data_IF_038813461394
#
_entry.id   IF_038813461394
#
_cell.length_a   1.000
_cell.length_b   1.000
_cell.length_c   1.000
_cell.angle_alpha   90.00
_cell.angle_beta   90.00
_cell.angle_gamma   90.00
#
_symmetry.space_group_name_H-M   'P 1'
#
loop_
_entity.id
_entity.type
_entity.pdbx_description
1 polymer ?
#
# COMPACT_ATOMS: atom_id res chain seq x y z
N UNK A 1 -1.14 22.58 -9.82
CA UNK A 1 -1.84 21.69 -11.08
C UNK A 1 -3.41 21.53 -9.84
N UNK A 2 -4.27 22.47 -10.17
CA UNK A 2 -5.44 22.07 -9.75
C UNK A 2 -6.06 21.14 -9.45
N UNK A 3 -7.12 20.68 -8.06
CA UNK A 3 -7.63 19.89 -7.96
C UNK A 3 -8.74 19.16 -9.54
N UNK A 4 -9.01 20.34 -9.69
CA UNK A 4 -10.11 20.48 -10.69
C UNK A 4 -9.84 19.00 -12.19
N UNK A 5 -8.69 18.34 -12.05
CA UNK A 5 -8.48 17.24 -12.66
C UNK A 5 -8.38 16.19 -12.17
N UNK A 6 -8.85 15.88 -11.05
CA UNK A 6 -9.73 14.89 -10.43
C UNK A 6 -11.52 14.55 -10.75
N UNK A 7 -11.48 15.69 -11.67
CA UNK A 7 -12.86 15.17 -12.40
C UNK A 7 -13.61 14.01 -12.63
N UNK A 8 -12.83 13.04 -12.86
CA UNK A 8 -13.46 11.64 -12.51
C UNK A 8 -13.44 11.08 -11.38
N UNK A 9 -14.42 11.27 -10.43
CA UNK A 9 -14.53 11.37 -8.82
C UNK A 9 -14.30 10.33 -8.37
N UNK A 10 -14.37 8.58 -9.62
CA UNK A 10 -14.33 7.20 -9.08
C UNK A 10 -12.79 6.94 -9.32
N UNK A 11 -12.32 7.24 -9.84
CA UNK A 11 -10.38 6.71 -10.27
C UNK A 11 -9.77 6.17 -9.02
N UNK A 12 -10.02 7.10 -8.06
CA UNK A 12 -9.61 6.73 -6.76
C UNK A 12 -10.29 5.77 -5.94
N UNK A 13 -11.54 6.22 -5.55
CA UNK A 13 -12.23 5.17 -5.18
C UNK A 13 -12.74 3.58 -6.09
N UNK A 14 -12.76 3.58 -7.09
CA UNK A 14 -12.61 2.12 -7.76
C UNK A 14 -11.35 1.74 -8.09
N UNK A 15 -10.02 2.45 -7.65
CA UNK A 15 -8.14 1.98 -7.17
C UNK A 15 -8.59 1.40 -5.54
N UNK A 16 -9.01 2.06 -4.26
CA UNK A 16 -8.87 1.84 -3.55
C UNK A 16 -9.58 0.22 -3.31
N UNK A 17 -10.92 0.33 -4.06
CA UNK A 17 -11.67 -1.25 -4.21
C UNK A 17 -11.35 -2.54 -5.03
N UNK A 18 -9.97 -1.88 -5.72
CA UNK A 18 -10.15 -2.86 -6.54
C UNK A 18 -8.41 -3.61 -5.95
N UNK A 19 -7.28 -2.60 -5.77
CA UNK A 19 -6.44 -3.08 -5.03
C UNK A 19 -6.84 -3.53 -3.84
N UNK A 20 -7.98 -3.33 -3.19
CA UNK A 20 -8.46 -4.08 -1.95
C UNK A 20 -7.66 -4.29 -0.80
N UNK A 21 -7.44 -2.92 -0.66
CA UNK A 21 -5.85 -1.97 0.47
C UNK A 21 -7.21 -2.61 1.89
N UNK A 22 -6.13 -3.35 2.59
CA UNK A 22 -6.70 -3.79 4.22
C UNK A 22 -5.68 -3.05 5.00
N UNK A 23 -6.35 -2.14 6.08
CA UNK A 23 -5.48 -1.53 6.65
C UNK A 23 -5.27 -2.23 7.92
N UNK A 24 -3.75 -2.83 8.16
CA UNK A 24 -3.79 -3.93 9.54
C UNK A 24 -3.17 -3.20 10.98
N UNK A 25 -3.92 -2.66 11.46
CA UNK A 25 -3.54 -2.11 13.26
C UNK A 25 -2.61 -3.67 13.41
N UNK A 26 -0.87 -3.16 13.96
CA UNK A 26 -0.19 -3.96 14.10
C UNK A 26 0.52 -3.73 15.67
N UNK A 27 0.84 -2.44 15.67
CA UNK A 27 1.20 -2.01 16.74
C UNK A 27 0.62 -0.59 17.70
N UNK A 28 0.93 -0.57 18.91
CA UNK A 28 0.89 0.55 19.57
C UNK A 28 1.54 0.24 20.43
N UNK A 29 2.12 1.62 21.19
CA UNK A 29 3.08 1.77 22.32
C UNK A 29 3.96 3.29 21.96
N UNK A 30 4.96 2.94 23.62
CA UNK A 30 5.98 3.88 23.74
C UNK A 30 7.30 3.41 22.91
N UNK A 31 7.77 4.90 22.24
CA UNK A 31 9.05 4.73 21.93
C UNK A 31 9.96 4.62 22.78
N UNK A 32 10.96 3.52 23.50
CA UNK A 32 12.27 3.80 24.23
C UNK A 32 13.37 3.35 23.30
N UNK A 33 13.92 4.75 23.65
CA UNK A 33 15.10 4.58 22.44
C UNK A 33 14.73 4.53 21.06
N UNK A 34 15.54 3.61 20.55
CA UNK A 34 15.73 3.72 18.75
C UNK A 34 14.13 2.19 18.61
N UNK A 35 13.75 2.70 17.87
CA UNK A 35 12.83 1.83 17.21
C UNK A 35 12.79 1.48 15.94
N UNK A 36 13.18 0.60 15.61
CA UNK A 36 13.34 0.22 14.26
C UNK A 36 12.47 -1.07 13.62
N UNK A 37 11.54 -0.92 12.84
CA UNK A 37 10.34 -1.90 12.64
C UNK A 37 11.01 -2.45 11.02
N UNK A 38 10.62 -3.87 10.99
CA UNK A 38 10.74 -4.48 9.88
C UNK A 38 9.72 -3.70 8.60
N UNK A 39 9.93 -3.66 7.71
CA UNK A 39 9.52 -3.06 6.25
C UNK A 39 9.34 -4.07 5.38
N UNK A 40 8.42 -5.14 5.04
CA UNK A 40 8.22 -5.99 3.58
C UNK A 40 8.08 -4.90 2.88
N UNK A 41 8.90 -5.58 1.93
CA UNK A 41 8.62 -4.93 0.53
C UNK A 41 7.25 -4.64 0.01
N UNK A 42 6.68 -3.55 -0.56
CA UNK A 42 5.00 -3.21 -0.96
C UNK A 42 4.22 -3.12 -0.32
N UNK A 43 4.79 -2.72 1.23
CA UNK A 43 3.87 -2.27 2.28
C UNK A 43 4.33 -0.76 2.46
N UNK A 44 3.30 -0.21 2.92
CA UNK A 44 3.03 1.23 3.52
C UNK A 44 2.91 0.99 5.11
N UNK A 45 3.48 1.77 5.79
CA UNK A 45 2.75 2.35 7.29
C UNK A 45 2.33 3.86 7.19
N UNK A 46 1.40 4.15 7.89
CA UNK A 46 1.06 4.66 9.06
C UNK A 46 1.04 5.05 10.15
N UNK A 47 2.04 6.19 10.78
CA UNK A 47 2.54 6.55 12.01
C UNK A 47 1.22 7.40 12.87
N UNK A 48 0.80 7.44 13.75
CA UNK A 48 -0.16 8.65 14.38
C UNK A 48 0.69 8.85 15.82
N UNK A 49 1.57 10.11 15.78
CA UNK A 49 2.61 10.31 17.38
C UNK A 49 0.90 11.15 18.03
N UNK A 50 0.87 10.40 19.14
CA UNK A 50 -0.02 10.87 19.86
C UNK A 50 0.22 12.05 20.89
N UNK A 51 1.76 11.75 21.35
CA UNK A 51 2.03 13.09 21.99
C UNK A 51 3.73 12.42 22.49
N UNK A 52 4.49 13.46 22.95
CA UNK A 52 5.91 13.72 23.04
C UNK A 52 6.83 13.91 22.13
N UNK A 53 8.20 13.89 22.31
CA UNK A 53 8.69 14.21 21.14
C UNK A 53 9.56 12.98 20.58
N UNK A 54 9.31 12.80 19.19
CA UNK A 54 9.90 11.44 18.56
C UNK A 54 11.20 12.40 17.33
N UNK A 55 11.86 11.58 16.86
CA UNK A 55 12.76 12.02 16.15
C UNK A 55 12.78 11.09 14.75
N UNK A 56 12.43 11.24 13.79
CA UNK A 56 12.59 10.65 12.51
C UNK A 56 14.26 10.80 11.73
N UNK A 57 14.35 9.81 11.70
CA UNK A 57 16.11 9.46 11.78
C UNK A 57 16.23 8.52 10.23
N UNK A 58 17.05 9.12 8.98
CA UNK A 58 17.33 8.42 7.91
C UNK A 58 18.23 8.57 7.88
N UNK A 59 18.92 8.00 6.97
CA UNK A 59 20.71 7.81 6.38
C UNK A 59 20.83 8.84 5.04
N UNK A 60 21.57 9.75 5.86
CA UNK A 60 22.22 10.65 5.22
C UNK A 60 20.77 11.56 4.86
N UNK A 61 20.12 12.05 5.35
CA UNK A 61 19.12 13.10 5.50
C UNK A 61 19.12 13.61 7.05
N UNK A 62 18.70 14.99 7.24
CA UNK A 62 18.51 15.85 8.23
C UNK A 62 17.81 15.07 8.98
N UNK A 63 17.69 14.81 10.80
CA UNK A 63 16.83 14.70 11.65
C UNK A 63 15.53 15.27 11.33
N UNK A 64 14.45 14.57 10.99
CA UNK A 64 13.08 15.74 11.20
C UNK A 64 12.59 15.23 12.80
N UNK A 65 12.22 16.53 13.94
CA UNK A 65 11.69 16.79 14.69
C UNK A 65 10.38 16.50 14.65
N UNK A 66 9.52 15.98 15.48
CA UNK A 66 8.28 15.66 15.42
C UNK A 66 7.90 15.97 17.48
N UNK A 67 7.59 16.89 17.52
CA UNK A 67 6.58 18.01 18.22
C UNK A 67 6.06 18.19 18.85
N UNK A 68 4.89 18.16 17.79
CA UNK A 68 3.27 18.51 18.25
C UNK A 68 3.05 16.66 17.38
N UNK A 69 1.56 16.57 18.17
CA UNK A 69 0.90 15.45 17.00
C UNK A 69 0.87 16.01 15.50
N UNK A 70 1.07 14.69 15.11
CA UNK A 70 1.99 13.99 13.82
C UNK A 70 1.26 12.58 13.22
N UNK A 71 0.93 12.52 11.78
CA UNK A 71 0.94 11.56 11.00
C UNK A 71 1.93 11.71 10.10
N UNK A 72 2.74 10.24 9.97
CA UNK A 72 3.88 10.12 9.04
C UNK A 72 3.58 8.95 7.94
N UNK A 73 3.47 9.08 6.98
CA UNK A 73 3.48 8.09 5.71
C UNK A 73 4.68 7.36 5.41
N UNK A 74 4.97 6.44 5.77
CA UNK A 74 6.05 5.71 5.09
C UNK A 74 5.97 4.87 4.19
N UNK A 75 6.73 4.72 3.07
CA UNK A 75 6.67 3.53 2.18
C UNK A 75 7.78 2.39 2.48
N UNK A 76 7.47 1.66 2.43
CA UNK A 76 8.20 0.38 2.42
C UNK A 76 9.84 0.48 1.75
N UNK A 77 9.59 1.53 0.83
CA UNK A 77 11.25 1.49 0.28
C UNK A 77 12.37 2.48 0.79
N UNK A 78 11.43 3.26 1.98
CA UNK A 78 12.20 4.35 3.04
C UNK A 78 12.57 3.80 3.96
N UNK A 79 14.18 4.02 4.16
CA UNK A 79 15.08 3.38 5.45
C UNK A 79 15.00 4.58 6.07
N UNK A 80 13.93 4.18 7.78
CA UNK A 80 13.71 5.34 8.30
C UNK A 80 13.78 4.45 9.91
N UNK A 81 14.29 4.82 11.44
CA UNK A 81 14.07 4.82 12.49
C UNK A 81 13.41 5.76 12.91
N UNK A 82 12.79 5.66 14.18
CA UNK A 82 11.96 6.29 14.96
C UNK A 82 12.88 6.40 16.50
N UNK A 83 12.79 7.29 16.90
CA UNK A 83 13.97 7.62 18.02
C UNK A 83 13.13 8.66 19.11
N UNK A 84 13.19 7.86 20.37
CA UNK A 84 12.67 8.70 21.40
C UNK A 84 13.50 10.12 21.56
N UNK A 85 13.07 11.42 21.82
CA UNK A 85 14.27 12.60 22.48
C UNK A 85 14.56 11.96 23.65
N UNK A 86 15.32 12.59 24.32
CA UNK A 86 16.22 12.22 26.13
C UNK A 86 15.08 12.51 27.00
N UNK A 87 14.88 11.57 27.50
CA UNK A 87 13.67 11.67 28.82
C UNK A 87 12.23 11.56 28.62
N UNK A 88 12.03 11.29 27.06
CA UNK A 88 10.38 11.31 26.95
C UNK A 88 9.90 10.02 26.12
N UNK A 89 8.99 9.82 26.36
CA UNK A 89 8.41 8.04 25.98
C UNK A 89 7.31 8.45 25.28
N UNK A 90 7.40 8.96 23.34
CA UNK A 90 6.15 9.50 22.82
C UNK A 90 5.52 8.22 22.97
N UNK A 91 4.20 8.21 22.75
CA UNK A 91 3.44 7.03 22.17
C UNK A 91 3.06 7.02 20.95
N UNK A 92 2.61 5.65 20.18
CA UNK A 92 2.40 5.92 18.70
C UNK A 92 1.47 4.71 18.74
N UNK A 93 0.87 4.90 17.24
CA UNK A 93 -0.45 4.24 16.76
C UNK A 93 -0.17 3.79 15.69
N UNK A 94 0.11 2.51 15.28
CA UNK A 94 0.36 1.79 13.79
C UNK A 94 -0.27 0.96 12.42
N UNK A 95 -0.60 1.76 11.51
CA UNK A 95 -1.34 0.55 10.79
C UNK A 95 -0.36 0.58 9.81
N UNK A 96 -0.30 -0.78 9.04
CA UNK A 96 0.25 -1.03 7.70
C UNK A 96 -1.11 -1.50 6.48
N UNK A 97 -0.47 -1.19 5.32
CA UNK A 97 -0.74 -1.67 4.41
C UNK A 97 -0.37 -2.31 3.17
N UNK A 98 -0.74 -3.21 2.88
CA UNK A 98 -0.26 -4.34 1.78
C UNK A 98 -0.62 -3.40 0.40
N UNK A 99 0.00 -3.31 -0.19
CA UNK A 99 -0.38 -3.11 -1.64
C UNK A 99 0.29 -3.93 -2.89
N UNK A 100 1.02 -5.00 -2.55
CA UNK A 100 1.36 -5.96 -3.21
C UNK A 100 3.11 -6.01 -3.52
N UNK A 101 3.57 -6.86 -3.76
CA UNK A 101 4.85 -6.91 -4.53
C UNK A 101 4.87 -6.05 -5.63
N UNK A 102 5.27 -5.19 -5.83
CA UNK A 102 5.43 -4.81 -7.09
C UNK A 102 7.40 -4.58 -7.37
N UNK A 103 7.75 -5.22 -8.63
CA UNK A 103 8.99 -5.67 -8.62
C UNK A 103 9.99 -4.95 -9.13
N UNK A 104 9.08 -3.72 -9.58
CA UNK A 104 10.08 -2.46 -9.76
C UNK A 104 10.27 -1.50 -8.02
N UNK A 105 11.28 -0.64 -8.28
CA UNK A 105 11.91 -0.08 -6.85
C UNK A 105 10.38 1.61 -7.22
N UNK A 106 9.26 1.53 -7.28
CA UNK A 106 8.77 2.68 -7.34
C UNK A 106 7.39 2.62 -5.54
N UNK A 107 7.75 3.00 -5.05
CA UNK A 107 6.82 3.31 -3.74
C UNK A 107 5.28 2.76 -4.22
N UNK A 108 4.20 1.80 -4.01
CA UNK A 108 2.81 2.32 -4.88
C UNK A 108 2.32 3.18 -4.47
N UNK A 109 2.37 3.89 -3.35
CA UNK A 109 1.94 5.22 -2.97
C UNK A 109 2.55 6.46 -3.84
N UNK A 110 3.37 6.24 -4.33
CA UNK A 110 4.59 7.39 -5.78
C UNK A 110 5.56 8.70 -4.70
N UNK A 111 5.75 8.12 -3.48
CA UNK A 111 6.24 8.37 -2.37
C UNK A 111 7.51 8.12 -2.37
N UNK A 112 8.51 8.93 -2.13
CA UNK A 112 9.86 7.82 -2.28
C UNK A 112 10.60 7.86 -0.68
N UNK A 113 10.05 8.67 0.15
CA UNK A 113 10.75 9.07 1.42
C UNK A 113 9.53 9.28 2.25
N UNK A 114 9.43 8.79 3.73
CA UNK A 114 8.68 10.04 4.77
C UNK A 114 8.24 11.10 4.77
N UNK A 115 6.84 10.76 4.66
CA UNK A 115 5.93 11.90 4.43
C UNK A 115 5.92 12.38 5.90
N UNK A 116 5.99 13.54 6.86
CA UNK A 116 5.41 13.97 7.96
C UNK A 116 4.48 14.73 7.86
N UNK A 117 2.83 14.69 8.41
CA UNK A 117 2.19 15.99 8.44
C UNK A 117 1.80 16.11 9.75
N UNK A 118 1.65 17.79 10.11
CA UNK A 118 1.03 18.04 11.30
C UNK A 118 -0.17 17.53 10.83
N UNK A 119 -0.82 16.94 12.33
CA UNK A 119 -2.15 16.44 12.53
C UNK A 119 -3.18 17.63 12.02
N UNK A 120 -2.94 18.65 12.50
CA UNK A 120 -3.96 20.33 12.16
C UNK A 120 -4.15 20.30 10.40
N UNK A 121 -2.66 20.39 9.52
CA UNK A 121 -2.14 20.54 8.30
C UNK A 121 -3.47 19.26 7.27
N UNK A 122 -3.61 17.97 7.85
CA UNK A 122 -5.06 17.42 7.17
C UNK A 122 -6.05 17.49 7.22
N UNK A 123 -7.02 17.90 6.26
CA UNK A 123 -8.09 18.48 6.35
C UNK A 123 -8.79 17.36 6.72
N UNK A 124 -10.15 17.35 7.70
CA UNK A 124 -10.53 16.50 8.21
C UNK A 124 -10.33 15.38 9.39
N UNK A 125 -8.95 15.09 9.47
CA UNK A 125 -8.28 14.12 9.74
C UNK A 125 -8.36 14.58 11.64
N UNK A 126 -8.44 15.53 11.97
CA UNK A 126 -8.16 16.09 13.83
C UNK A 126 -9.53 14.89 14.09
N UNK A 127 -10.63 14.84 13.74
CA UNK A 127 -11.74 14.30 14.42
C UNK A 127 -11.55 12.62 13.96
N UNK A 128 -10.82 12.14 13.20
CA UNK A 128 -10.52 11.20 12.85
C UNK A 128 -9.60 10.20 13.36
N UNK A 129 -8.15 11.51 13.70
CA UNK A 129 -7.21 10.96 14.80
C UNK A 129 -7.86 10.57 15.98
N UNK A 130 -8.80 11.26 16.09
CA UNK A 130 -9.38 11.79 17.67
C UNK A 130 -9.92 10.47 17.90
N UNK A 131 -11.14 10.04 16.82
CA UNK A 131 -11.95 8.68 16.91
C UNK A 131 -10.91 7.54 17.02
N UNK A 132 -9.47 7.13 15.70
CA UNK A 132 -8.51 6.30 16.23
C UNK A 132 -8.11 5.59 17.50
N UNK A 133 -7.43 6.99 18.46
CA UNK A 133 -6.93 7.35 19.69
C UNK A 133 -8.29 6.68 20.49
N UNK A 134 -9.41 6.93 20.44
CA UNK A 134 -10.77 6.34 21.62
C UNK A 134 -11.12 4.74 20.99
N UNK A 135 -11.04 4.84 20.14
CA UNK A 135 -11.17 3.35 19.35
C UNK A 135 -9.82 2.35 20.17
N UNK A 136 -8.37 3.05 19.98
CA UNK A 136 -7.14 2.25 20.53
C UNK A 136 -7.03 2.06 21.94
N UNK A 137 -7.76 3.00 22.65
CA UNK A 137 -8.14 3.11 23.93
C UNK A 137 -9.20 2.05 24.48
N UNK A 138 -10.21 1.98 24.05
CA UNK A 138 -10.91 1.54 24.22
C UNK A 138 -10.88 -0.04 23.98
N UNK A 139 -11.63 -1.17 25.49
CA UNK A 139 -11.32 -2.52 25.28
C UNK A 139 -13.09 -2.79 25.08
N UNK A 140 -12.92 -2.82 23.99
CA UNK A 140 -14.38 -2.95 23.28
C UNK A 140 -14.30 -4.44 21.87
N UNK A 141 -15.60 -5.16 22.24
CA UNK A 141 -15.24 -5.74 20.85
C UNK A 141 -15.21 -5.56 19.64
N UNK A 142 -14.74 -6.26 18.51
CA UNK A 142 -14.37 -5.66 16.84
C UNK A 142 -13.70 -4.50 17.19
N UNK A 143 -13.44 -3.94 18.13
CA UNK A 143 -11.69 -2.59 18.33
C UNK A 143 -10.94 -3.06 16.75
N UNK A 144 -9.90 -4.46 16.61
CA UNK A 144 -9.38 -4.44 15.60
C UNK A 144 -10.38 -4.03 14.44
N UNK A 145 -11.61 -4.24 13.75
CA UNK A 145 -12.09 -3.82 13.09
C UNK A 145 -11.80 -2.45 12.81
N UNK A 146 -12.55 -1.99 13.93
CA UNK A 146 -13.09 -0.69 14.31
C UNK A 146 -11.42 0.28 13.68
N UNK A 147 -10.66 -0.30 14.24
CA UNK A 147 -8.87 0.63 14.03
C UNK A 147 -8.77 0.37 12.34
N UNK A 148 -9.01 -0.76 12.06
CA UNK A 148 -8.52 -0.89 10.67
C UNK A 148 -8.89 0.13 9.24
N UNK A 149 -10.79 0.10 9.86
CA UNK A 149 -11.65 0.86 8.62
C UNK A 149 -11.08 2.27 8.78
N UNK A 150 -11.17 3.01 10.08
CA UNK A 150 -10.43 4.54 10.57
C UNK A 150 -8.95 4.39 9.58
N UNK A 151 -8.06 4.04 10.17
CA UNK A 151 -6.59 3.53 9.38
C UNK A 151 -7.11 4.06 7.64
N UNK A 152 -7.50 2.67 7.52
CA UNK A 152 -8.17 2.95 5.67
C UNK A 152 -8.57 4.55 5.50
N UNK A 153 -9.41 4.68 6.16
CA UNK A 153 -9.95 6.35 5.76
C UNK A 153 -9.03 7.29 5.90
N UNK A 154 -7.96 7.27 6.73
CA UNK A 154 -6.97 8.45 7.00
C UNK A 154 -5.86 8.01 6.02
N UNK A 155 -5.91 7.00 5.23
CA UNK A 155 -5.19 6.81 4.00
C UNK A 155 -5.75 7.32 2.72
N UNK A 156 -6.38 7.80 2.93
CA UNK A 156 -7.50 8.71 1.75
C UNK A 156 -7.34 10.03 2.26
N UNK A 157 -7.31 10.51 2.98
CA UNK A 157 -6.88 11.60 3.39
C UNK A 157 -5.50 12.07 3.53
N UNK A 158 -4.31 11.42 3.55
CA UNK A 158 -3.17 11.48 3.31
C UNK A 158 -2.97 11.48 1.68
N UNK A 159 -3.70 10.42 0.70
CA UNK A 159 -3.20 10.53 -0.02
C UNK A 159 -3.70 12.01 -0.75
N UNK A 160 -4.93 12.22 -0.47
CA UNK A 160 -5.50 13.68 -1.07
C UNK A 160 -4.68 14.43 -1.06
N UNK A 161 -4.21 15.03 0.08
CA UNK A 161 -3.60 15.68 0.59
C UNK A 161 -1.90 15.43 0.37
N UNK A 162 -1.08 14.77 -0.38
CA UNK A 162 -0.24 14.29 -1.13
C UNK A 162 -0.19 14.72 -2.53
N UNK A 163 -1.74 14.47 -3.08
CA UNK A 163 -1.76 15.05 -4.44
C UNK A 163 -1.95 16.63 -4.48
N UNK A 164 -2.66 17.07 -3.33
CA UNK A 164 -2.97 18.21 -3.61
C UNK A 164 -1.48 19.48 -3.28
N UNK A 165 -0.59 18.82 -2.46
CA UNK A 165 0.72 19.05 -2.25
C UNK A 165 1.96 18.28 -3.40
N UNK A 166 1.09 18.06 -3.94
CA UNK A 166 2.47 17.89 -5.98
C UNK A 166 3.54 16.42 -5.02
N UNK A 167 2.85 16.40 -4.04
CA UNK A 167 4.40 15.03 -3.13
C UNK A 167 4.46 13.78 -3.67
N UNK A 168 3.14 13.33 -4.75
CA UNK A 168 2.87 11.99 -6.03
C UNK A 168 3.11 12.24 -7.21
N UNK A 169 4.82 11.94 -7.97
CA UNK A 169 4.99 11.81 -8.89
C UNK A 169 5.25 10.88 -9.88
N UNK A 170 5.07 9.82 -9.00
CA UNK A 170 5.41 8.18 -9.60
C UNK A 170 4.31 7.46 -9.21
N UNK A 171 4.40 5.76 -9.22
CA UNK A 171 3.77 4.76 -8.60
C UNK A 171 2.60 4.67 -9.10
N UNK A 172 1.62 3.74 -8.46
CA UNK A 172 0.65 2.99 -8.89
C UNK A 172 -0.24 4.24 -8.70
N UNK A 173 -0.58 5.12 -7.67
CA UNK A 173 -1.46 5.92 -7.45
C UNK A 173 -1.00 7.83 -8.32
N UNK A 174 -0.29 7.32 -8.86
CA UNK A 174 0.17 9.06 -9.70
C UNK A 174 -0.60 8.19 -11.34
N UNK A 175 0.08 7.28 -10.86
CA UNK A 175 -0.79 6.67 -12.29
C UNK A 175 -2.14 6.52 -12.60
N UNK A 176 -2.81 6.31 -11.84
CA UNK A 176 -3.89 6.00 -11.75
C UNK A 176 -5.16 7.70 -11.95
N UNK A 177 -4.16 8.62 -11.78
CA UNK A 177 -4.76 10.28 -12.18
C UNK A 177 -3.83 10.32 -13.12
N UNK A 178 -3.19 9.96 -13.97
CA UNK A 178 -3.03 9.79 -15.41
C UNK A 178 -3.82 9.13 -16.12
N UNK A 179 -5.10 9.91 -17.06
CA UNK A 179 -6.10 9.21 -18.08
C UNK A 179 -5.49 8.10 -18.58
N UNK A 180 -4.35 8.28 -19.50
CA UNK A 180 -3.98 7.29 -19.92
C UNK A 180 -3.48 5.62 -19.51
N UNK A 181 -3.05 6.15 -18.32
CA UNK A 181 -2.41 4.46 -17.64
C UNK A 181 -3.69 4.08 -16.83
N UNK A 182 -4.60 5.20 -15.86
CA UNK A 182 -5.40 4.69 -15.25
C UNK A 182 -6.25 3.90 -16.21
N UNK A 183 -6.69 4.01 -17.41
CA UNK A 183 -7.31 2.98 -17.83
C UNK A 183 -6.67 1.86 -18.75
N UNK A 184 -6.13 1.49 -18.65
CA UNK A 184 -5.25 0.83 -18.92
C UNK A 184 -4.89 -0.36 -17.52
N UNK A 185 -4.60 0.47 -16.42
CA UNK A 185 -4.56 -0.26 -15.10
C UNK A 185 -6.09 -0.76 -14.41
N UNK A 186 -6.84 -0.34 -14.76
CA UNK A 186 -8.34 -0.42 -14.83
C UNK A 186 -8.68 -1.88 -15.33
N UNK A 187 -8.21 -1.84 -16.69
CA UNK A 187 -8.04 -3.17 -17.35
C UNK A 187 -7.72 -4.42 -16.92
N UNK A 188 -6.82 -4.47 -16.33
CA UNK A 188 -5.70 -5.32 -15.86
C UNK A 188 -6.59 -5.18 -14.25
N UNK A 189 -6.59 -4.72 -13.41
CA UNK A 189 -7.10 -4.82 -12.41
C UNK A 189 -8.44 -5.89 -12.58
N UNK A 190 -9.44 -5.46 -13.25
CA UNK A 190 -10.66 -6.00 -13.43
C UNK A 190 -10.61 -7.42 -14.44
N UNK A 191 -9.60 -7.43 -15.28
CA UNK A 191 -9.90 -9.00 -15.67
C UNK A 191 -8.10 -9.30 -15.92
N UNK A 192 -7.80 -9.39 -14.11
CA UNK A 192 -6.55 -10.32 -14.14
C UNK A 192 -6.02 -11.50 -14.78
N UNK A 193 -7.42 -12.38 -15.20
CA UNK A 193 -7.23 -13.49 -16.02
C UNK A 193 -7.03 -13.84 -17.21
N UNK A 194 -7.36 -12.38 -18.02
CA UNK A 194 -7.08 -11.86 -19.39
C UNK A 194 -5.93 -12.14 -19.62
N UNK A 195 -5.34 -12.65 -21.03
CA UNK A 195 -4.01 -12.80 -21.48
C UNK A 195 -4.25 -11.47 -22.10
N UNK A 196 -3.53 -10.14 -21.73
CA UNK A 196 -3.75 -8.70 -21.81
C UNK A 196 -2.17 -8.89 -23.07
N UNK A 197 -2.31 -8.11 -24.35
CA UNK A 197 -1.46 -7.42 -25.09
C UNK A 197 -0.65 -6.28 -24.35
N UNK A 198 0.58 -6.37 -25.50
CA UNK A 198 0.88 -4.49 -24.64
C UNK A 198 -0.15 -3.82 -26.24
N UNK A 199 -0.18 -4.24 -26.98
CA UNK A 199 -0.84 -3.18 -28.09
C UNK A 199 -2.68 -3.07 -27.66
N UNK A 200 -3.39 -3.85 -27.07
CA UNK A 200 -4.54 -3.66 -26.61
C UNK A 200 -4.82 -2.60 -25.15
N UNK A 201 -3.48 -3.22 -24.33
CA UNK A 201 -3.14 -2.28 -23.51
C UNK A 201 -3.11 -0.41 -23.67
N UNK A 202 -2.04 -0.50 -24.61
CA UNK A 202 -1.93 0.56 -25.38
C UNK A 202 -3.08 1.37 -26.07
N UNK A 203 -3.60 0.58 -26.56
CA UNK A 203 -5.08 1.02 -27.34
C UNK A 203 -6.07 1.72 -26.03
N UNK A 204 -6.59 1.46 -25.51
CA UNK A 204 -7.10 1.12 -23.98
C UNK A 204 -6.70 2.91 -23.40
N UNK A 205 -4.90 3.09 -23.45
CA UNK A 205 -4.38 4.15 -22.96
C UNK A 205 -4.41 5.33 -24.41
N UNK A 206 -5.38 5.03 -25.58
CA UNK A 206 -5.00 5.93 -26.56
C UNK A 206 -3.35 6.38 -26.94
N UNK A 207 -2.41 5.09 -26.83
CA UNK A 207 -1.29 5.67 -26.98
C UNK A 207 -0.85 4.47 -28.39
N UNK A 208 0.72 4.81 -28.90
CA UNK A 208 1.35 3.67 -29.49
C UNK A 208 1.38 3.11 -28.42
N UNK A 209 1.93 1.42 -28.80
CA UNK A 209 2.81 0.65 -28.56
C UNK A 209 4.24 1.03 -27.55
N UNK A 210 4.96 1.44 -27.99
CA UNK A 210 6.19 2.00 -27.82
C UNK A 210 5.79 3.25 -26.76
N UNK A 211 4.84 4.32 -26.91
CA UNK A 211 5.06 5.62 -26.29
C UNK A 211 3.88 4.78 -25.03
N UNK A 212 3.40 3.33 -24.91
CA UNK A 212 2.87 3.42 -23.71
C UNK A 212 3.50 2.53 -22.76
N UNK A 213 4.37 1.73 -23.77
CA UNK A 213 5.31 1.04 -22.89
C UNK A 213 6.42 2.26 -21.83
N UNK A 214 6.94 2.82 -22.63
CA UNK A 214 7.74 4.17 -22.24
C UNK A 214 7.32 4.82 -20.60
N UNK A 215 6.14 5.07 -21.27
CA UNK A 215 5.40 5.89 -20.16
C UNK A 215 4.87 5.04 -18.86
N UNK A 216 4.41 3.65 -19.28
CA UNK A 216 3.87 2.83 -18.48
C UNK A 216 5.47 2.89 -17.21
N UNK A 217 6.52 2.49 -17.73
CA UNK A 217 7.99 2.15 -17.57
C UNK A 217 8.64 3.35 -16.25
N UNK A 218 8.01 4.35 -16.69
CA UNK A 218 8.75 6.09 -16.19
C UNK A 218 7.86 5.98 -15.18
N UNK A 219 6.33 6.06 -15.42
CA UNK A 219 5.76 5.80 -14.24
C UNK A 219 5.73 4.74 -12.90
N UNK A 220 6.10 3.12 -13.36
CA UNK A 220 5.61 2.87 -12.01
C UNK A 220 6.86 1.76 -12.26
N UNK A 221 7.95 2.03 -13.04
CA UNK A 221 9.49 1.48 -13.05
C UNK A 221 9.42 -0.05 -13.08
N UNK A 222 8.28 -0.38 -13.79
CA UNK A 222 7.90 -2.08 -14.36
C UNK A 222 7.57 -1.81 -15.88
N UNK A 223 7.56 -2.80 -16.17
CA UNK A 223 6.99 -3.28 -17.73
C UNK A 223 5.13 -3.79 -17.32
N UNK A 224 4.18 -3.60 -18.68
CA UNK A 224 3.50 -3.48 -18.32
C UNK A 224 2.78 -5.15 -17.80
N UNK A 225 3.41 -6.09 -18.72
CA UNK A 225 2.92 -7.55 -18.46
C UNK A 225 3.42 -8.01 -17.03
N UNK A 226 5.18 -7.47 -16.94
CA UNK A 226 5.63 -7.67 -15.22
C UNK A 226 4.68 -7.39 -14.24
N UNK A 227 4.14 -6.10 -14.43
CA UNK A 227 3.13 -5.70 -13.23
C UNK A 227 1.84 -6.61 -13.65
N UNK A 228 1.07 -6.65 -14.66
CA UNK A 228 0.03 -8.17 -14.68
C UNK A 228 0.49 -9.41 -13.76
N UNK A 229 1.49 -9.69 -14.08
CA UNK A 229 2.43 -10.91 -13.72
C UNK A 229 1.96 -10.70 -11.99
N UNK A 230 2.64 -9.55 -11.18
CA UNK A 230 2.75 -9.16 -9.79
C UNK A 230 1.22 -8.99 -9.30
N UNK A 231 0.50 -8.73 -9.93
CA UNK A 231 -0.88 -8.38 -9.88
C UNK A 231 -1.58 -9.69 -9.76
N UNK A 232 -1.32 -10.73 -10.71
CA UNK A 232 -1.88 -11.89 -10.57
C UNK A 232 -1.47 -12.45 -8.84
N UNK A 233 0.01 -12.39 -8.81
CA UNK A 233 0.49 -12.90 -7.69
C UNK A 233 0.22 -12.28 -6.06
N UNK A 234 -0.30 -11.31 -6.49
CA UNK A 234 -0.92 -10.81 -5.10
C UNK A 234 -2.41 -11.14 -4.52
N UNK A 235 -2.95 -11.64 -6.07
CA UNK A 235 -4.08 -12.52 -5.78
C UNK A 235 -3.94 -13.65 -5.65
N UNK A 236 -2.87 -14.17 -5.59
CA UNK A 236 -3.02 -15.24 -5.51
C UNK A 236 -2.68 -16.00 -3.92
N UNK A 237 -1.73 -14.84 -3.67
CA UNK A 237 -1.72 -14.39 -1.79
C UNK A 237 -3.08 -14.47 -1.26
N UNK A 238 -3.59 -13.91 -1.91
CA UNK A 238 -5.14 -13.77 -0.75
C UNK A 238 -5.93 -15.48 -1.05
N UNK A 239 -5.93 -15.37 -2.22
CA UNK A 239 -7.12 -16.89 -2.47
C UNK A 239 -6.25 -17.78 -1.83
N UNK A 240 -4.48 -17.87 -1.60
CA UNK A 240 -3.92 -19.29 -1.14
C UNK A 240 -4.22 -19.01 0.56
N UNK A 241 -4.54 -17.37 0.99
CA UNK A 241 -4.81 -17.52 2.32
C UNK A 241 -6.17 -17.93 2.84
N UNK A 242 -7.36 -17.78 1.81
CA UNK A 242 -8.34 -18.48 2.05
C UNK A 242 -8.59 -19.85 1.45
N UNK A 243 -7.38 -20.37 1.39
CA UNK A 243 -7.77 -21.96 1.64
C UNK A 243 -7.75 -22.24 0.16
N UNK A 244 -8.12 -20.96 -0.86
CA UNK A 244 -8.30 -21.85 -2.52
C UNK A 244 -7.24 -23.25 -2.84
N UNK A 245 -7.38 -24.49 -3.56
CA UNK A 245 -6.33 -25.04 -4.27
C UNK A 245 -5.50 -24.65 -5.54
N UNK A 246 -4.48 -24.67 -5.49
CA UNK A 246 -3.45 -24.14 -6.23
C UNK A 246 -3.36 -24.49 -7.63
N UNK A 247 -4.42 -25.16 -7.78
CA UNK A 247 -4.91 -25.60 -9.50
C UNK A 247 -6.04 -24.79 -9.79
N UNK A 248 -6.63 -24.18 -8.96
CA UNK A 248 -8.05 -23.65 -8.96
C UNK A 248 -7.43 -21.97 -8.86
N UNK A 249 -6.82 -21.47 -8.32
CA UNK A 249 -5.94 -20.52 -7.78
C UNK A 249 -5.07 -20.10 -9.65
N UNK A 250 -4.58 -21.35 -10.28
CA UNK A 250 -3.79 -20.98 -11.38
C UNK A 250 -4.83 -20.73 -12.38
N UNK A 251 -6.05 -21.38 -12.51
CA UNK A 251 -6.96 -21.31 -13.31
C UNK A 251 -7.94 -19.94 -13.52
N UNK A 252 -8.18 -19.63 -11.92
CA UNK A 252 -8.78 -18.53 -11.64
C UNK A 252 -7.94 -16.64 -12.15
N UNK A 253 -6.79 -17.01 -12.21
CA UNK A 253 -6.00 -16.22 -12.54
C UNK A 253 -5.29 -16.02 -13.85
N UNK A 254 -5.54 -16.42 -15.01
CA UNK A 254 -5.57 -16.99 -16.39
C UNK A 254 -4.28 -17.51 -16.74
N UNK A 255 -3.56 -18.70 -15.85
CA UNK A 255 -2.50 -19.51 -16.51
C UNK A 255 -3.04 -20.46 -16.96
N UNK A 256 -2.30 -21.09 -17.85
CA UNK A 256 -2.19 -22.41 -18.91
C UNK A 256 -2.54 -23.68 -17.92
N UNK A 257 -1.58 -23.70 -16.42
CA UNK A 257 -1.13 -24.46 -16.34
C UNK A 257 -0.51 -24.28 -14.55
N UNK A 258 -1.02 -25.24 -13.40
CA UNK A 258 -0.50 -24.56 -12.39
C UNK A 258 0.60 -24.86 -12.20
N UNK A 259 1.93 -25.30 -13.05
CA UNK A 259 3.07 -25.66 -13.33
C UNK A 259 3.40 -24.06 -13.82
N UNK A 260 2.65 -23.35 -14.42
CA UNK A 260 3.23 -21.77 -15.27
C UNK A 260 2.88 -21.07 -13.93
N UNK A 261 1.81 -21.29 -13.60
CA UNK A 261 1.37 -20.57 -11.93
C UNK A 261 2.97 -20.49 -10.96
N UNK A 262 3.31 -21.90 -10.46
CA UNK A 262 4.15 -22.08 -9.45
C UNK A 262 5.59 -21.22 -10.27
N UNK A 263 5.92 -21.59 -11.36
CA UNK A 263 7.35 -20.61 -11.77
C UNK A 263 7.05 -19.15 -11.74
N UNK A 264 5.78 -18.49 -11.85
CA UNK A 264 5.54 -17.28 -11.96
C UNK A 264 5.56 -16.73 -10.72
N UNK A 265 4.87 -17.32 -9.85
CA UNK A 265 5.07 -17.03 -8.25
C UNK A 265 6.01 -17.09 -7.57
N UNK A 266 7.00 -18.06 -7.57
CA UNK A 266 8.60 -18.69 -7.18
C UNK A 266 9.51 -17.71 -7.65
N UNK A 267 9.12 -16.95 -8.87
CA UNK A 267 9.96 -15.99 -9.75
C UNK A 267 10.16 -14.60 -9.06
N UNK A 268 8.40 -14.52 -8.79
CA UNK A 268 8.06 -12.80 -7.60
C UNK A 268 8.58 -12.95 -5.95
N UNK A 269 8.41 -13.93 -6.00
CA UNK A 269 8.48 -14.21 -3.85
C UNK A 269 9.69 -14.72 -3.79
N UNK A 270 10.29 -15.63 -4.48
CA UNK A 270 11.58 -15.97 -4.17
C UNK A 270 11.31 -17.70 -3.94
N UNK A 271 9.96 -18.01 -3.36
CA UNK A 271 9.73 -19.08 -2.78
C UNK A 271 8.28 -20.00 -3.32
N UNK A 272 8.33 -21.27 -3.50
CA UNK A 272 7.10 -21.65 -4.57
C UNK A 272 5.81 -21.65 -3.71
N UNK A 273 4.56 -21.66 -4.10
CA UNK A 273 3.21 -21.27 -3.14
C UNK A 273 2.83 -22.42 -2.36
N UNK A 274 3.16 -23.50 -2.35
CA UNK A 274 2.95 -24.73 -1.38
C UNK A 274 3.98 -23.88 -0.14
N UNK A 275 4.79 -23.92 -0.09
CA UNK A 275 6.31 -23.51 0.30
C UNK A 275 5.25 -22.14 1.19
N UNK A 276 5.33 -21.23 0.59
CA UNK A 276 4.62 -19.67 1.24
C UNK A 276 3.67 -20.07 1.73
N UNK A 277 2.36 -21.17 1.62
CA UNK A 277 1.29 -21.55 2.44
C UNK A 277 1.20 -21.91 3.79
N UNK A 278 2.69 -22.42 3.77
CA UNK A 278 3.07 -23.42 4.78
C UNK A 278 4.69 -22.22 5.72
N UNK A 279 4.50 -21.28 5.02
CA UNK A 279 4.94 -20.20 6.08
C UNK A 279 4.31 -19.12 6.69
N UNK A 280 2.15 -18.83 6.27
CA UNK A 280 1.45 -18.40 6.79
C UNK A 280 1.34 -18.99 8.27
N UNK A 281 1.32 -18.02 9.38
CA UNK A 281 0.84 -18.45 11.01
C UNK A 281 -0.36 -19.09 10.69
N UNK A 282 -0.88 -20.27 11.58
CA UNK A 282 -2.26 -20.12 11.82
C UNK A 282 -3.49 -19.19 12.30
N UNK A 283 -3.29 -18.50 12.69
CA UNK A 283 -3.83 -17.30 13.50
C UNK A 283 -4.08 -16.47 12.04
N UNK A 284 -3.81 -16.68 11.10
CA UNK A 284 -4.17 -15.55 10.24
C UNK A 284 -5.90 -16.52 9.55
N UNK A 285 -5.79 -17.52 9.61
CA UNK A 285 -7.05 -18.43 9.26
C UNK A 285 -8.44 -18.82 10.35
N UNK A 286 -7.86 -17.96 11.52
CA UNK A 286 -9.11 -18.81 12.66
C UNK A 286 -10.08 -17.22 12.55
N UNK A 287 -9.80 -16.22 11.64
CA UNK A 287 -10.42 -14.98 11.72
C UNK A 287 -12.23 -15.06 10.50
N UNK A 288 -11.79 -16.17 9.88
CA UNK A 288 -13.14 -15.76 9.23
C UNK A 288 -14.37 -16.88 9.12
N UNK A 289 -14.40 -17.84 10.00
CA UNK A 289 -15.52 -18.28 10.43
C UNK A 289 -15.85 -18.13 11.90
N UNK A 290 -16.86 -17.24 12.08
CA UNK A 290 -17.87 -16.96 13.36
C UNK A 290 -18.92 -15.68 12.72
#
# INVERSE_FOLDING_TARGET
>A
MSFDRLTNPDLLSEFFERVRLKGQFFYAGTVRGMLDLEKPPGMAFIYILEGGDLDLVRPGAPIVQLREPSVLLCPSSCRYKLRSASGEYPRIVCASFDFGQSTGQASPLGVQDALVFPGSSIPNASPLINAILREFHADAPGRQRGLSMLFEYLLVLLVRKSFAEGLVSKGLLASMVDPRLAAALLAIHSSPDRDWTIDELAAIGCMSRSAFCQHFQRMLDVAPIAYLTSWRVKLAKDLIREGTGLKVVAATLGYSSQAAFTRAFARELGVPPAEWRRSIPEEAALHQGA
#
